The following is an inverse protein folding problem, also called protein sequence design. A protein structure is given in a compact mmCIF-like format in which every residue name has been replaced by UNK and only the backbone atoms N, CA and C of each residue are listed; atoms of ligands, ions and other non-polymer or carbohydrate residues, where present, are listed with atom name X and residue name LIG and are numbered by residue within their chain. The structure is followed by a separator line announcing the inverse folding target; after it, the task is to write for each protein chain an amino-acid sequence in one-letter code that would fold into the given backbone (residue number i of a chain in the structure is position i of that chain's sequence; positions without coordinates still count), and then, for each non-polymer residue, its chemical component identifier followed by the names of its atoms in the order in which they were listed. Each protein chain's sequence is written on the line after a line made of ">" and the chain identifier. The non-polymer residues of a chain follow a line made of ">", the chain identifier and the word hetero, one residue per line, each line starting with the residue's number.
data_IF_479480970172
#
_entry.id   IF_479480970172
#
_cell.length_a   1.000
_cell.length_b   1.000
_cell.length_c   1.000
_cell.angle_alpha   90.00
_cell.angle_beta   90.00
_cell.angle_gamma   90.00
#
_symmetry.space_group_name_H-M   'P 1'
#
loop_
_entity.id
_entity.type
_entity.pdbx_description
1 polymer ?
#
# COMPACT_ATOMS: atom_id res chain seq x y z
N UNK A 1 13.02 -18.10 -0.83
CA UNK A 1 12.38 -16.78 -1.88
C UNK A 1 10.80 -16.39 -0.93
N UNK A 2 11.14 -15.29 -1.37
CA UNK A 2 10.21 -13.78 -0.73
C UNK A 2 8.55 -15.16 -1.53
N UNK A 3 7.83 -15.14 0.04
CA UNK A 3 5.83 -16.08 -0.88
C UNK A 3 5.52 -14.34 -1.58
N UNK A 4 4.71 -15.14 -1.87
CA UNK A 4 3.56 -14.29 -3.53
C UNK A 4 3.27 -13.23 -2.52
N UNK A 5 3.18 -11.76 -3.04
CA UNK A 5 2.51 -11.01 -2.73
C UNK A 5 0.98 -10.53 -3.11
N UNK A 6 0.05 -11.37 -2.49
CA UNK A 6 -1.29 -11.55 -3.16
C UNK A 6 -2.11 -10.14 -2.61
N UNK A 7 -3.36 -10.30 -3.32
CA UNK A 7 -4.56 -9.39 -3.02
C UNK A 7 -4.72 -9.68 -1.93
N UNK A 8 -4.68 -10.64 -1.43
CA UNK A 8 -5.39 -10.65 0.05
C UNK A 8 -4.15 -10.94 1.27
N UNK A 9 -2.76 -10.95 0.76
CA UNK A 9 -1.74 -10.57 1.69
C UNK A 9 -1.93 -8.76 1.75
N UNK A 10 -1.83 -8.25 0.81
CA UNK A 10 -2.22 -6.55 0.83
C UNK A 10 -3.35 -6.17 1.71
N UNK A 11 -4.67 -6.92 1.70
CA UNK A 11 -5.56 -6.55 2.54
C UNK A 11 -5.39 -6.73 3.66
N UNK A 12 -4.73 -7.39 4.08
CA UNK A 12 -4.64 -8.57 5.65
C UNK A 12 -3.63 -7.94 6.35
N UNK A 13 -2.45 -7.33 5.66
CA UNK A 13 -1.70 -6.45 6.11
C UNK A 13 -1.97 -4.80 6.63
N UNK A 14 -2.80 -4.24 5.49
CA UNK A 14 -3.58 -2.96 5.27
C UNK A 14 -4.29 -2.78 6.77
N UNK A 15 -4.92 -4.39 6.89
CA UNK A 15 -6.33 -4.07 8.00
C UNK A 15 -4.97 -4.80 9.72
N UNK A 16 -4.29 -5.71 9.57
CA UNK A 16 -3.89 -5.54 11.09
C UNK A 16 -2.92 -4.33 11.18
N UNK A 17 -2.87 -3.18 10.76
CA UNK A 17 -2.10 -2.49 10.79
C UNK A 17 -3.06 -0.85 11.10
N UNK A 18 -4.53 -1.08 10.39
CA UNK A 18 -5.35 -0.34 10.70
C UNK A 18 -4.91 0.55 9.73
N UNK A 19 -4.50 0.25 8.48
CA UNK A 19 -4.42 1.42 7.28
C UNK A 19 -5.36 1.62 6.32
N UNK A 20 -6.01 3.03 6.16
CA UNK A 20 -6.90 3.18 5.57
C UNK A 20 -6.87 2.77 4.31
N UNK A 21 -7.78 2.17 2.90
CA UNK A 21 -7.62 1.59 2.14
C UNK A 21 -8.82 2.03 1.34
N UNK A 22 -9.46 1.96 0.03
CA UNK A 22 -10.65 1.79 -0.83
C UNK A 22 -10.15 0.75 -2.17
N UNK A 23 -11.16 -0.24 -2.58
CA UNK A 23 -10.70 -1.31 -3.63
C UNK A 23 -11.72 -0.43 -4.47
N UNK A 24 -11.04 -0.77 -6.01
CA UNK A 24 -11.70 -0.08 -7.13
C UNK A 24 -12.12 -1.66 -7.90
N UNK A 25 -12.91 -2.10 -7.76
CA UNK A 25 -13.37 -3.01 -9.13
C UNK A 25 -13.24 -2.73 -10.40
N UNK A 26 -12.34 -3.26 -11.29
CA UNK A 26 -12.04 -3.17 -12.63
C UNK A 26 -12.77 -4.41 -13.30
N UNK A 27 -12.90 -4.12 -14.73
CA UNK A 27 -13.59 -5.32 -15.94
C UNK A 27 -12.24 -6.41 -15.64
N UNK A 28 -13.27 -7.24 -15.78
CA UNK A 28 -12.90 -9.14 -15.59
C UNK A 28 -12.47 -9.64 -14.48
N UNK A 29 -12.80 -9.12 -13.64
CA UNK A 29 -12.79 -9.42 -12.19
C UNK A 29 -11.75 -8.93 -11.78
N UNK A 30 -11.35 -7.98 -12.18
CA UNK A 30 -9.44 -7.49 -11.75
C UNK A 30 -10.20 -6.25 -10.60
N UNK A 31 -9.18 -5.73 -9.49
CA UNK A 31 -9.26 -5.23 -8.62
C UNK A 31 -7.81 -4.21 -8.47
N UNK A 32 -8.30 -2.96 -8.18
CA UNK A 32 -6.75 -2.46 -7.31
C UNK A 32 -7.18 -1.94 -6.13
N UNK A 33 -6.09 -2.35 -4.92
CA UNK A 33 -6.20 -1.57 -3.97
C UNK A 33 -5.49 -0.16 -3.82
N UNK A 34 -6.21 0.83 -3.10
CA UNK A 34 -6.11 2.47 -2.89
C UNK A 34 -5.47 2.27 -1.56
N UNK A 35 -4.16 2.64 -1.13
CA UNK A 35 -4.07 3.17 0.20
C UNK A 35 -3.59 4.17 0.38
N UNK A 36 -4.32 4.49 1.24
CA UNK A 36 -4.10 6.10 2.28
C UNK A 36 -2.84 6.38 2.33
N UNK A 37 -2.10 5.29 3.14
CA UNK A 37 -0.69 6.00 3.13
C UNK A 37 0.29 6.00 1.70
N UNK A 38 0.55 7.45 1.56
CA UNK A 38 1.58 7.73 0.50
C UNK A 38 0.16 7.55 -0.81
N UNK A 39 -0.72 7.90 -1.05
CA UNK A 39 -1.78 8.03 -2.07
C UNK A 39 -1.16 6.54 -3.36
N UNK A 40 -1.00 5.67 -2.69
CA UNK A 40 -0.49 4.03 -3.33
C UNK A 40 -1.52 3.14 -4.40
N UNK A 41 -1.59 2.75 -5.57
CA UNK A 41 -2.33 1.89 -6.30
C UNK A 41 -0.94 0.73 -6.26
N UNK A 42 -2.01 -0.09 -5.52
CA UNK A 42 -1.86 -1.56 -5.17
C UNK A 42 -2.20 -2.53 -6.03
N UNK A 43 -1.35 -3.69 -6.59
CA UNK A 43 -2.32 -3.96 -7.42
C UNK A 43 -1.82 -3.69 -9.21
N UNK A 44 -3.17 -3.67 -10.41
CA UNK A 44 -4.32 -4.31 -10.16
C UNK A 44 -4.15 -5.81 -10.32
N UNK A 45 -5.16 -6.64 -9.81
CA UNK A 45 -5.02 -7.93 -9.08
C UNK A 45 -5.74 -8.74 -9.94
N UNK A 46 -5.82 -9.93 -10.56
CA UNK A 46 -6.60 -10.59 -11.52
C UNK A 46 -7.54 -11.38 -10.46
N UNK A 47 -7.24 -12.35 -8.99
CA UNK A 47 -8.09 -13.26 -8.50
C UNK A 47 -7.51 -12.53 -6.77
N UNK A 48 -7.93 -12.91 -5.94
CA UNK A 48 -7.82 -12.80 -4.22
C UNK A 48 -6.26 -13.14 -3.76
N UNK A 49 -6.31 -14.19 -4.44
CA UNK A 49 -4.99 -15.14 -4.60
C UNK A 49 -3.91 -15.54 -5.20
N UNK A 50 -3.89 -14.15 -6.49
CA UNK A 50 -2.99 -13.80 -7.58
C UNK A 50 -2.01 -12.65 -6.57
N UNK A 51 -0.40 -12.18 -6.83
CA UNK A 51 0.04 -11.54 -7.49
C UNK A 51 -0.44 -10.14 -8.43
N UNK A 52 0.01 -8.78 -8.01
CA UNK A 52 -0.50 -7.97 -8.98
C UNK A 52 0.69 -7.92 -10.25
N UNK A 53 0.04 -7.26 -10.96
CA UNK A 53 0.86 -6.62 -12.14
C UNK A 53 1.89 -5.70 -11.73
N UNK A 54 2.21 -4.60 -10.62
CA UNK A 54 2.84 -3.66 -10.43
C UNK A 54 4.02 -4.51 -9.07
N UNK A 55 5.13 -3.76 -9.34
CA UNK A 55 5.77 -4.37 -8.00
C UNK A 55 5.83 -4.08 -6.51
N UNK A 56 5.24 -4.48 -5.86
CA UNK A 56 5.01 -4.43 -4.64
C UNK A 56 6.71 -4.99 -3.46
N UNK A 57 6.78 -4.01 -2.31
CA UNK A 57 8.09 -4.13 -1.82
C UNK A 57 7.47 -5.21 -1.21
N UNK A 58 8.84 -6.22 -0.66
CA UNK A 58 8.85 -7.77 -0.45
C UNK A 58 8.43 -7.11 1.19
N UNK A 59 8.50 -6.20 1.74
CA UNK A 59 7.96 -5.93 3.18
C UNK A 59 6.67 -6.73 3.30
N UNK A 60 5.75 -6.37 2.49
CA UNK A 60 4.62 -6.96 2.65
C UNK A 60 4.29 -8.36 3.13
N UNK A 61 5.27 -9.29 2.25
CA UNK A 61 5.08 -10.66 2.32
C UNK A 61 5.08 -11.01 3.92
N UNK A 62 5.52 -10.86 5.14
CA UNK A 62 5.34 -11.46 6.52
C UNK A 62 5.11 -10.08 6.82
N UNK A 63 4.11 -10.47 8.41
CA UNK A 63 3.53 -8.71 9.28
C UNK A 63 4.43 -8.88 9.76
N UNK A 64 5.71 -9.51 10.70
CA UNK A 64 6.79 -8.59 11.46
C UNK A 64 7.47 -7.65 10.65
N UNK A 65 8.32 -8.13 9.46
CA UNK A 65 8.62 -7.57 8.04
C UNK A 65 7.97 -5.97 8.08
N UNK A 66 6.14 -6.28 7.57
CA UNK A 66 5.40 -5.11 7.21
C UNK A 66 5.71 -4.19 8.41
N UNK A 67 5.44 -4.75 9.65
CA UNK A 67 5.34 -3.86 10.71
C UNK A 67 6.98 -2.80 11.33
N UNK A 68 7.88 -3.68 10.66
CA UNK A 68 9.93 -2.96 11.09
C UNK A 68 9.32 -1.84 9.62
N UNK A 69 8.85 -2.53 8.68
CA UNK A 69 8.77 -1.15 7.40
C UNK A 69 8.17 -0.17 7.94
N UNK A 70 7.05 -0.30 8.30
CA UNK A 70 5.98 0.66 9.16
C UNK A 70 7.10 1.52 10.02
N UNK A 71 7.29 0.96 11.09
CA UNK A 71 8.53 1.85 12.36
C UNK A 71 9.48 2.18 11.62
N UNK A 72 10.30 2.06 10.81
CA UNK A 72 11.40 2.40 10.27
C UNK A 72 11.44 3.69 9.24
N UNK A 73 10.39 4.33 8.88
CA UNK A 73 9.69 5.39 8.28
C UNK A 73 9.92 5.10 6.82
N UNK A 74 10.05 4.02 6.12
CA UNK A 74 10.86 3.79 4.85
C UNK A 74 8.26 4.17 4.53
N UNK A 75 8.88 4.82 3.05
CA UNK A 75 7.66 5.45 2.46
C UNK A 75 7.24 4.27 1.38
N UNK A 76 8.46 3.81 0.72
CA UNK A 76 8.05 3.00 -0.38
C UNK A 76 7.36 1.72 -0.75
N UNK A 77 6.07 1.76 -0.34
CA UNK A 77 5.31 0.61 -0.25
C UNK A 77 5.03 -0.10 -1.51
N UNK A 78 6.29 0.23 -2.69
CA UNK A 78 5.96 -0.07 -4.16
C UNK A 78 3.79 0.38 -4.41
N UNK A 79 3.54 -0.35 -5.65
CA UNK A 79 2.43 -0.18 -6.70
C UNK A 79 2.94 1.15 -7.23
N UNK A 80 1.39 1.89 -7.64
CA UNK A 80 1.83 3.11 -8.98
C UNK A 80 1.65 4.62 -7.77
N UNK A 81 2.32 5.23 -7.75
CA UNK A 81 2.35 6.61 -7.36
C UNK A 81 1.27 7.82 -7.85
N UNK A 82 0.21 7.84 -7.23
CA UNK A 82 -0.51 9.41 -7.70
C UNK A 82 -0.05 10.51 -6.90
N UNK A 83 0.67 11.22 -7.77
CA UNK A 83 1.04 12.75 -6.77
C UNK A 83 -0.56 13.73 -7.61
N UNK A 84 -1.22 13.56 -6.22
CA UNK A 84 -2.46 14.84 -6.10
C UNK A 84 -1.91 16.14 -5.38
N UNK A 85 -1.94 17.02 -6.34
CA UNK A 85 -1.79 18.10 -5.56
C UNK A 85 -3.35 19.31 -4.91
N UNK A 86 -2.87 19.85 -3.44
CA UNK A 86 -2.07 20.33 -3.19
C UNK A 86 -1.47 18.84 -2.15
N UNK A 87 0.00 17.90 -2.57
CA UNK A 87 -0.04 17.14 -1.60
C UNK A 87 0.66 17.32 -0.22
N UNK A 88 1.65 17.23 -0.33
CA UNK A 88 1.79 17.92 1.50
C UNK A 88 0.33 18.32 2.41
N UNK A 89 0.04 19.47 2.05
CA UNK A 89 -1.14 19.83 2.81
C UNK A 89 -2.50 18.61 3.15
N UNK A 90 -2.27 17.37 2.30
CA UNK A 90 -2.73 16.53 2.44
C UNK A 90 -2.01 15.65 3.73
N UNK A 91 -0.82 15.54 3.03
CA UNK A 91 0.19 14.38 3.88
C UNK A 91 0.27 14.93 5.13
N UNK A 92 0.61 16.21 5.25
CA UNK A 92 1.50 16.63 6.41
C UNK A 92 0.37 17.51 7.38
N UNK A 93 0.65 17.19 8.34
CA UNK A 93 -0.78 17.48 9.54
C UNK A 93 0.33 18.77 10.46
N UNK A 94 1.22 18.67 10.59
CA UNK A 94 2.11 19.75 11.28
C UNK A 94 3.53 20.25 9.95
N UNK A 95 3.14 21.77 9.74
CA UNK A 95 4.17 21.76 8.81
C UNK A 95 5.55 22.17 9.39
N UNK A 96 6.01 21.92 10.83
CA UNK A 96 7.63 21.78 11.34
C UNK A 96 7.76 20.97 11.71
N UNK A 97 7.39 20.03 11.61
CA UNK A 97 7.71 18.53 11.79
C UNK A 97 6.79 17.96 10.13
N UNK A 98 8.09 17.73 8.99
CA UNK A 98 7.39 16.98 7.82
C UNK A 98 7.49 15.70 8.30
N UNK A 99 8.27 15.16 8.60
CA UNK A 99 8.72 13.92 8.90
C UNK A 99 8.01 12.81 9.79
N UNK A 100 7.51 13.57 11.28
CA UNK A 100 6.50 12.92 12.11
C UNK A 100 5.03 12.78 11.88
N UNK A 101 4.39 12.92 10.63
CA UNK A 101 3.51 13.15 10.80
C UNK A 101 2.74 11.83 10.01
#
# INVERSE_FOLDING_TARGET
>A
MTDPITYQVVITRLEENHIPYGVLSLQGGWSAVISQRGGRILGPFPTVDSEGLFWINSAWSQPESFRQFLASGNWNLGGDRVWIAPEIQYSVKDRRDYWGT
#
